data_IF_673680034627
#
_entry.id   IF_673680034627
#
_cell.length_a   1.000
_cell.length_b   1.000
_cell.length_c   1.000
_cell.angle_alpha   90.00
_cell.angle_beta   90.00
_cell.angle_gamma   90.00
#
_symmetry.space_group_name_H-M   'P 1'
#
loop_
_entity.id
_entity.type
_entity.pdbx_description
1 polymer ?
#
# COMPACT_ATOMS: atom_id res chain seq x y z
N UNK A 1 31.59 -40.48 6.09
CA UNK A 1 31.79 -39.23 6.43
C UNK A 1 31.12 -38.25 5.71
N UNK A 2 30.30 -38.98 4.23
CA UNK A 2 29.38 -38.14 2.91
C UNK A 2 27.86 -38.18 3.15
N UNK A 3 27.99 -38.82 4.29
CA UNK A 3 26.41 -38.82 5.00
C UNK A 3 26.12 -37.39 5.51
N UNK A 4 27.42 -37.03 6.51
CA UNK A 4 27.18 -36.12 8.04
C UNK A 4 27.61 -34.97 7.43
N UNK A 5 28.47 -34.86 6.23
CA UNK A 5 28.83 -33.57 5.17
C UNK A 5 27.22 -33.10 4.45
N UNK A 6 26.24 -33.89 3.84
CA UNK A 6 25.47 -33.88 3.62
C UNK A 6 24.02 -33.04 4.27
N UNK A 7 23.76 -33.89 5.35
CA UNK A 7 23.05 -33.48 6.48
C UNK A 7 23.47 -31.99 6.84
N UNK A 8 24.66 -32.14 7.23
CA UNK A 8 24.90 -30.98 7.82
C UNK A 8 24.85 -29.33 6.45
N UNK A 9 25.16 -29.75 5.26
CA UNK A 9 24.73 -29.12 4.28
C UNK A 9 23.11 -28.49 4.14
N UNK A 10 22.11 -29.64 4.48
CA UNK A 10 21.07 -29.28 4.30
C UNK A 10 20.43 -28.59 5.28
N UNK A 11 20.86 -28.79 6.68
CA UNK A 11 20.58 -27.77 7.77
C UNK A 11 21.04 -26.34 7.89
N UNK A 12 22.24 -26.42 6.98
CA UNK A 12 22.33 -25.33 6.61
C UNK A 12 21.56 -23.89 5.70
N UNK A 13 21.03 -24.81 4.99
CA UNK A 13 20.27 -23.92 3.64
C UNK A 13 18.72 -23.90 4.55
N UNK A 14 18.10 -25.06 5.27
CA UNK A 14 17.52 -25.04 6.04
C UNK A 14 17.46 -23.48 6.94
N UNK A 15 18.36 -23.54 7.93
CA UNK A 15 18.60 -22.32 8.73
C UNK A 15 18.55 -21.30 8.27
N UNK A 16 19.18 -21.06 7.32
CA UNK A 16 19.68 -19.93 6.44
C UNK A 16 17.83 -19.23 5.49
N UNK A 17 17.30 -20.42 5.13
CA UNK A 17 15.76 -19.91 4.47
C UNK A 17 15.15 -19.73 5.54
N UNK A 18 15.10 -19.89 7.10
CA UNK A 18 14.34 -19.76 8.39
C UNK A 18 14.44 -18.50 8.72
N UNK A 19 16.07 -18.10 8.49
CA UNK A 19 16.75 -16.70 9.24
C UNK A 19 16.36 -15.72 7.97
N UNK A 20 15.69 -15.84 7.21
CA UNK A 20 15.26 -14.87 5.76
C UNK A 20 14.33 -14.42 6.86
N UNK A 21 14.00 -13.19 6.92
CA UNK A 21 13.48 -11.85 7.88
C UNK A 21 12.06 -12.43 6.85
N UNK A 22 10.96 -12.16 6.82
CA UNK A 22 9.48 -11.72 6.36
C UNK A 22 9.93 -10.85 5.86
N UNK A 23 9.72 -11.10 4.32
CA UNK A 23 9.58 -10.09 3.16
C UNK A 23 8.60 -9.11 3.61
N UNK A 24 8.79 -8.36 4.49
CA UNK A 24 7.69 -7.36 4.28
C UNK A 24 8.21 -6.65 3.25
N UNK A 25 7.10 -6.68 2.15
CA UNK A 25 6.67 -5.94 0.69
C UNK A 25 7.04 -4.34 1.33
N UNK A 26 7.79 -3.88 0.53
CA UNK A 26 7.72 -2.82 0.46
C UNK A 26 6.62 -1.78 -0.42
N UNK A 27 5.34 -2.59 0.05
CA UNK A 27 3.99 -1.84 -0.74
C UNK A 27 3.41 -0.86 -0.06
N UNK A 28 2.42 -0.12 -1.11
CA UNK A 28 1.75 0.76 -0.02
C UNK A 28 0.46 -0.61 1.16
N UNK A 29 0.33 0.64 1.62
CA UNK A 29 -0.49 -0.30 3.04
C UNK A 29 -1.98 -0.66 3.52
N UNK A 30 -2.01 0.96 2.79
CA UNK A 30 -3.68 1.58 2.83
C UNK A 30 -3.88 2.48 1.37
N UNK A 31 -5.01 2.78 1.29
CA UNK A 31 -5.81 3.67 0.36
C UNK A 31 -7.23 4.36 0.63
N UNK A 32 -6.77 5.87 0.80
CA UNK A 32 -8.31 6.48 0.67
C UNK A 32 -8.42 7.13 -0.77
N UNK A 33 -9.44 7.01 -1.07
CA UNK A 33 -9.76 7.02 -2.57
C UNK A 33 -11.33 7.88 -2.55
N UNK A 34 -11.03 9.07 -3.22
CA UNK A 34 -12.68 9.84 -2.75
C UNK A 34 -12.49 10.95 -4.22
N UNK A 35 -14.08 10.93 -4.43
CA UNK A 35 -14.10 11.33 -5.82
C UNK A 35 -15.57 11.40 -6.19
N UNK A 36 -16.48 11.93 -7.18
CA UNK A 36 -18.05 11.71 -7.18
C UNK A 36 -18.16 10.16 -7.51
N UNK A 37 -19.51 10.32 -6.87
CA UNK A 37 -20.15 8.83 -6.06
C UNK A 37 -18.72 7.32 -4.96
N UNK A 38 -18.01 8.27 -5.10
CA UNK A 38 -16.67 7.67 -4.33
C UNK A 38 -16.03 8.10 -2.64
N UNK A 39 -16.43 7.25 -1.54
CA UNK A 39 -15.44 7.50 -0.35
C UNK A 39 -14.97 6.78 0.26
N UNK A 40 -14.25 5.87 0.09
CA UNK A 40 -13.95 4.58 0.57
C UNK A 40 -12.19 4.56 0.87
N UNK A 41 -11.90 3.52 2.03
CA UNK A 41 -10.93 3.11 2.44
C UNK A 41 -10.31 2.20 2.43
N UNK A 42 -9.69 1.14 1.72
CA UNK A 42 -8.95 -0.10 1.60
C UNK A 42 -7.72 0.10 2.34
N UNK A 43 -7.67 -1.60 2.98
CA UNK A 43 -6.68 -2.28 3.79
C UNK A 43 -6.96 -3.01 3.06
N UNK A 44 -5.15 -4.31 3.37
CA UNK A 44 -4.73 -5.61 2.99
C UNK A 44 -6.46 -6.69 3.32
N UNK A 45 -7.04 -6.32 4.61
CA UNK A 45 -7.98 -6.50 5.13
C UNK A 45 -9.62 -6.94 5.08
N UNK A 46 -9.46 -5.12 4.17
CA UNK A 46 -10.86 -4.61 4.32
C UNK A 46 -11.06 -3.80 2.82
N UNK A 47 -11.03 -5.28 1.93
CA UNK A 47 -11.98 -4.73 0.72
C UNK A 47 -13.16 -4.02 0.55
N UNK A 48 -13.34 -3.20 -0.33
CA UNK A 48 -14.62 -2.26 -0.73
C UNK A 48 -15.35 -3.13 -1.89
N UNK A 49 -16.56 -3.17 -1.99
CA UNK A 49 -16.86 -3.81 -2.83
C UNK A 49 -16.15 -4.74 -3.91
N UNK A 50 -15.73 -5.74 -3.23
CA UNK A 50 -14.51 -6.91 -3.69
C UNK A 50 -13.73 -6.45 -4.45
N UNK A 51 -13.16 -5.14 -4.21
CA UNK A 51 -11.91 -4.83 -5.00
C UNK A 51 -11.14 -4.54 -3.38
N UNK A 52 -9.83 -5.46 -3.64
CA UNK A 52 -8.93 -5.59 -2.65
C UNK A 52 -7.63 -4.16 -2.67
N UNK A 53 -6.88 -4.12 -1.97
CA UNK A 53 -5.57 -2.82 -2.07
C UNK A 53 -4.81 -3.21 -2.83
N UNK A 54 -4.24 -4.25 -3.31
CA UNK A 54 -3.37 -4.80 -4.62
C UNK A 54 -3.66 -4.94 -6.00
N UNK A 55 -5.40 -5.25 -5.84
CA UNK A 55 -6.02 -5.06 -6.96
C UNK A 55 -5.90 -3.77 -7.45
N UNK A 56 -6.35 -2.67 -6.85
CA UNK A 56 -6.21 -1.50 -6.84
C UNK A 56 -5.38 -0.67 -7.04
N UNK A 57 -3.91 -1.46 -6.41
CA UNK A 57 -2.51 -0.68 -7.02
C UNK A 57 -2.15 -0.84 -7.87
N UNK A 58 -2.66 -2.50 -8.59
CA UNK A 58 -1.66 -2.56 -9.69
C UNK A 58 -2.74 -1.62 -11.07
N UNK A 59 -3.64 -1.59 -10.64
CA UNK A 59 -4.83 -0.74 -11.68
C UNK A 59 -4.39 0.68 -11.68
N UNK A 60 -4.25 1.40 -10.78
CA UNK A 60 -3.51 2.68 -10.32
C UNK A 60 -2.31 2.76 -10.85
N UNK A 61 -1.38 1.38 -10.99
CA UNK A 61 0.20 1.95 -11.08
C UNK A 61 0.60 2.44 -10.19
N UNK A 62 0.70 1.98 -9.27
CA UNK A 62 1.35 3.38 -7.62
C UNK A 62 2.91 2.31 -7.57
N UNK A 63 2.49 0.87 -8.09
CA UNK A 63 4.22 0.39 -8.07
C UNK A 63 4.95 1.02 -8.78
N UNK A 64 4.52 1.98 -9.86
CA UNK A 64 5.41 2.52 -11.12
C UNK A 64 6.23 3.96 -10.35
N UNK A 65 5.81 4.57 -9.24
CA UNK A 65 6.39 5.18 -8.77
C UNK A 65 7.60 5.27 -8.47
N UNK A 66 8.13 3.54 -7.64
CA UNK A 66 9.09 2.56 -7.28
C UNK A 66 9.79 2.33 -8.06
N UNK A 67 9.42 2.17 -9.30
CA UNK A 67 10.22 1.49 -10.65
C UNK A 67 11.43 2.05 -10.85
N UNK A 68 12.00 1.34 -11.69
CA UNK A 68 13.46 2.10 -12.46
C UNK A 68 12.44 2.88 -13.72
N UNK A 69 11.39 2.26 -14.01
CA UNK A 69 10.27 2.94 -15.47
C UNK A 69 10.18 4.49 -15.63
N UNK A 70 9.84 4.83 -17.15
CA UNK A 70 9.94 6.60 -16.88
C UNK A 70 8.41 6.19 -17.10
N UNK A 71 7.88 6.97 -16.32
CA UNK A 71 6.33 8.00 -16.87
C UNK A 71 6.23 8.56 -17.89
N UNK A 72 4.74 8.23 -18.15
CA UNK A 72 4.37 8.84 -19.46
C UNK A 72 4.55 10.40 -19.52
N UNK A 73 4.73 11.01 -20.66
CA UNK A 73 4.19 12.14 -20.64
C UNK A 73 2.81 12.75 -20.24
N UNK A 74 2.11 14.10 -20.42
CA UNK A 74 0.91 14.68 -19.86
C UNK A 74 0.35 14.18 -21.31
N UNK A 75 -1.07 13.75 -21.28
CA UNK A 75 -1.80 13.55 -22.12
C UNK A 75 -2.06 14.72 -22.71
N UNK A 76 -1.61 16.03 -22.72
CA UNK A 76 -2.16 16.94 -23.25
C UNK A 76 -3.62 17.56 -23.23
N UNK A 77 -4.33 16.47 -22.72
CA UNK A 77 -5.82 16.74 -22.34
C UNK A 77 -5.80 17.91 -21.08
N UNK A 78 -7.17 18.87 -21.30
CA UNK A 78 -7.41 20.11 -20.16
C UNK A 78 -8.18 18.77 -19.61
N UNK A 79 -8.09 19.82 -17.90
CA UNK A 79 -8.99 19.32 -17.19
C UNK A 79 -10.12 19.18 -17.21
N UNK A 80 -10.82 19.91 -18.48
CA UNK A 80 -12.48 19.26 -18.50
C UNK A 80 -12.70 18.18 -19.67
N UNK A 81 -11.65 17.99 -20.52
CA UNK A 81 -11.12 16.75 -21.42
C UNK A 81 -10.60 15.28 -20.80
N UNK A 82 -10.17 15.77 -19.21
CA UNK A 82 -10.05 14.35 -18.83
C UNK A 82 -10.97 14.13 -18.02
N UNK A 83 -12.00 14.50 -17.97
CA UNK A 83 -13.67 14.19 -17.09
C UNK A 83 -13.34 14.80 -15.10
N UNK A 84 -14.00 13.47 -14.31
CA UNK A 84 -14.37 13.86 -12.97
C UNK A 84 -12.75 13.18 -12.56
N UNK A 85 -12.07 13.77 -11.55
CA UNK A 85 -10.85 13.92 -10.46
C UNK A 85 -11.02 13.16 -9.45
N UNK A 86 -10.65 12.14 -9.19
CA UNK A 86 -10.86 11.21 -7.80
C UNK A 86 -9.25 11.07 -7.66
N UNK A 87 -8.62 11.03 -6.43
CA UNK A 87 -7.79 11.26 -5.51
C UNK A 87 -7.34 10.12 -4.59
N UNK A 88 -6.93 9.27 -5.15
CA UNK A 88 -5.92 8.26 -4.52
C UNK A 88 -4.54 8.89 -3.58
N UNK A 89 -5.19 8.41 -1.87
CA UNK A 89 -4.15 8.51 -0.89
C UNK A 89 -3.86 7.54 -0.42
N UNK A 90 -2.25 6.64 -0.75
CA UNK A 90 -1.96 5.74 -0.15
C UNK A 90 -0.86 5.68 0.93
N UNK A 91 -0.78 5.44 1.86
CA UNK A 91 0.33 5.67 3.04
C UNK A 91 1.25 4.05 2.25
N UNK A 92 2.67 4.98 1.91
CA UNK A 92 3.75 3.68 1.47
C UNK A 92 4.56 4.05 2.52
N UNK A 93 4.88 2.97 3.56
CA UNK A 93 5.69 2.89 4.12
C UNK A 93 6.95 4.33 4.93
N UNK A 94 8.36 4.55 4.53
CA UNK A 94 9.12 5.48 4.26
C UNK A 94 8.41 6.75 3.71
N UNK A 95 7.75 7.17 2.84
CA UNK A 95 7.20 7.84 2.68
C UNK A 95 5.84 9.17 2.99
N UNK A 96 5.61 8.39 4.16
CA UNK A 96 4.47 8.88 4.93
C UNK A 96 3.31 8.69 4.21
N UNK A 97 2.69 9.13 3.05
CA UNK A 97 2.03 9.21 1.88
C UNK A 97 1.87 9.32 0.63
N UNK A 98 1.50 9.07 -0.55
CA UNK A 98 1.46 9.44 -1.98
C UNK A 98 0.27 9.58 -2.36
N UNK A 99 0.22 10.70 -3.31
CA UNK A 99 -1.26 11.17 -3.90
C UNK A 99 -1.29 10.48 -5.12
N UNK A 100 -2.05 10.26 -5.58
CA UNK A 100 -2.35 10.67 -7.08
C UNK A 100 -3.53 11.02 -7.69
N UNK A 101 -3.79 11.61 -8.66
CA UNK A 101 -4.86 12.44 -9.43
C UNK A 101 -5.15 11.15 -10.05
N UNK A 102 -6.36 10.26 -10.27
CA UNK A 102 -6.78 9.60 -11.43
C UNK A 102 -7.67 10.24 -12.21
N UNK A 103 -7.86 10.29 -13.23
CA UNK A 103 -9.14 10.53 -14.54
C UNK A 103 -9.41 9.00 -15.29
N UNK A 104 -10.41 8.46 -14.37
CA UNK A 104 -10.44 6.63 -15.22
C UNK A 104 -11.42 6.79 -16.53
N UNK A 105 -12.41 8.43 -16.55
CA UNK A 105 -13.25 8.20 -17.52
C UNK A 105 -12.82 9.42 -18.63
N UNK A 106 -11.70 9.69 -18.89
CA UNK A 106 -10.91 10.73 -19.37
C UNK A 106 -10.94 10.36 -20.90
N UNK A 107 -11.33 11.19 -21.81
CA UNK A 107 -11.06 10.62 -23.71
C UNK A 107 -9.93 10.03 -24.05
N UNK A 108 -9.93 9.34 -24.62
CA UNK A 108 -9.08 8.34 -24.82
C UNK A 108 -8.22 7.37 -23.83
N UNK A 109 -9.08 7.38 -23.09
CA UNK A 109 -8.75 6.28 -22.48
C UNK A 109 -8.26 6.70 -20.48
N UNK A 110 -8.30 5.84 -19.47
CA UNK A 110 -8.16 6.27 -18.24
C UNK A 110 -6.57 6.77 -17.75
N UNK A 111 -6.62 7.61 -16.81
CA UNK A 111 -4.99 8.11 -16.55
C UNK A 111 -4.92 8.43 -15.42
N UNK A 112 -3.84 8.23 -14.99
CA UNK A 112 -3.71 9.06 -13.49
C UNK A 112 -1.97 9.77 -13.62
N UNK A 113 -1.88 10.64 -12.93
CA UNK A 113 -0.91 12.00 -12.22
C UNK A 113 -0.68 11.28 -11.30
N UNK A 114 1.00 11.19 -11.06
CA UNK A 114 1.76 11.59 -9.94
C UNK A 114 1.92 12.48 -9.41
N UNK A 115 2.01 13.50 -8.22
CA UNK A 115 2.20 14.79 -8.01
C UNK A 115 3.57 14.72 -8.08
N UNK A 116 4.36 16.50 -8.31
CA UNK A 116 5.55 16.22 -7.98
C UNK A 116 6.28 16.88 -6.71
N UNK A 117 7.27 16.01 -6.42
CA UNK A 117 8.22 15.81 -4.92
C UNK A 117 7.49 14.64 -4.73
N UNK A 118 6.97 13.63 -5.44
CA UNK A 118 6.29 12.50 -4.92
C UNK A 118 7.04 11.48 -6.04
N UNK A 119 8.72 11.02 -5.62
CA UNK A 119 9.19 10.28 -6.75
C UNK A 119 9.45 10.89 -8.19
N UNK A 120 9.36 10.78 -9.14
CA UNK A 120 9.63 11.20 -10.34
C UNK A 120 8.57 12.05 -10.93
N UNK A 121 7.73 12.06 -10.13
CA UNK A 121 6.30 12.31 -10.88
C UNK A 121 5.70 12.01 -12.22
N UNK A 122 4.66 12.55 -12.32
CA UNK A 122 4.31 12.17 -14.00
C UNK A 122 2.85 11.67 -14.16
N UNK A 123 2.97 10.86 -15.56
CA UNK A 123 1.36 10.54 -16.02
C UNK A 123 1.66 8.95 -16.40
N UNK A 124 0.66 8.29 -16.00
CA UNK A 124 0.78 6.84 -15.96
C UNK A 124 -0.71 6.19 -17.13
N UNK A 125 -0.82 5.42 -17.78
CA UNK A 125 -2.15 4.73 -18.57
C UNK A 125 -2.39 3.72 -17.55
N UNK A 126 -4.15 4.09 -17.22
CA UNK A 126 -4.58 3.25 -16.24
C UNK A 126 -6.51 2.62 -16.31
N UNK A 127 -5.94 1.57 -18.32
CA UNK A 127 -7.11 1.48 -18.10
C UNK A 127 -8.16 0.41 -17.62
N UNK A 128 -7.88 -0.66 -16.69
CA UNK A 128 -8.10 -1.07 -15.92
C UNK A 128 -8.90 -0.15 -14.30
N UNK A 129 -8.85 0.80 -14.35
CA UNK A 129 -9.04 1.59 -13.09
C UNK A 129 -10.69 1.65 -13.18
N UNK A 130 -10.59 2.17 -13.99
CA UNK A 130 -11.89 2.68 -14.24
C UNK A 130 -13.25 1.59 -13.77
N UNK A 131 -13.17 0.44 -14.00
CA UNK A 131 -13.91 -0.89 -13.59
C UNK A 131 -14.17 -0.96 -12.31
N UNK A 132 -12.78 -0.99 -11.46
CA UNK A 132 -12.63 -0.87 -9.89
C UNK A 132 -13.35 0.42 -9.38
N UNK A 133 -12.84 1.51 -9.65
CA UNK A 133 -13.79 2.51 -9.50
C UNK A 133 -15.17 2.80 -9.31
N UNK A 134 -15.68 2.11 -10.33
CA UNK A 134 -17.32 1.52 -10.60
C UNK A 134 -17.70 0.92 -9.73
N UNK A 135 -17.17 -0.27 -9.36
CA UNK A 135 -16.94 -1.06 -8.54
C UNK A 135 -17.60 -0.79 -6.98
N UNK A 136 -16.68 0.21 -6.64
CA UNK A 136 -16.51 1.18 -5.44
C UNK A 136 -17.36 2.26 -5.68
N UNK A 137 -18.46 2.71 -6.68
CA UNK A 137 -19.56 3.26 -6.74
C UNK A 137 -19.44 4.48 -7.50
N UNK A 138 -18.43 4.68 -8.36
CA UNK A 138 -18.11 5.51 -9.02
C UNK A 138 -19.63 5.69 -10.22
N UNK A 139 -20.00 6.71 -10.81
CA UNK A 139 -21.00 6.71 -11.64
C UNK A 139 -20.18 6.34 -13.12
N UNK A 140 -20.70 5.20 -13.74
CA UNK A 140 -19.88 4.79 -14.84
C UNK A 140 -20.26 5.58 -16.10
N UNK A 141 -20.82 6.49 -16.51
CA UNK A 141 -20.92 7.58 -17.21
C UNK A 141 -20.46 9.18 -16.21
N UNK A 142 -19.53 9.93 -16.95
CA UNK A 142 -19.20 10.94 -16.90
C UNK A 142 -20.48 11.88 -16.93
N UNK A 143 -21.59 11.77 -15.75
CA UNK A 143 -22.46 12.80 -15.89
C UNK A 143 -21.52 14.12 -15.34
N UNK A 144 -22.05 15.35 -16.61
CA UNK A 144 -21.43 16.45 -16.46
C UNK A 144 -21.81 16.59 -14.99
N UNK A 145 -21.24 16.55 -13.85
CA UNK A 145 -21.32 17.23 -12.61
C UNK A 145 -21.40 19.05 -12.89
N UNK A 146 -22.57 19.33 -13.58
CA UNK A 146 -22.90 20.70 -13.43
C UNK A 146 -22.79 21.33 -12.12
N UNK A 147 -21.55 21.66 -11.52
CA UNK A 147 -20.68 22.12 -10.71
C UNK A 147 -22.08 23.20 -10.21
N UNK A 148 -23.22 22.36 -9.61
CA UNK A 148 -24.06 23.44 -8.46
C UNK A 148 -22.90 24.55 -7.38
N UNK A 149 -22.50 25.54 -8.31
CA UNK A 149 -21.46 26.44 -7.20
C UNK A 149 -22.61 26.68 -6.11
N UNK A 150 -22.00 26.15 -5.06
CA UNK A 150 -22.46 26.38 -3.78
C UNK A 150 -22.35 27.88 -3.56
N UNK A 151 -23.14 28.69 -3.58
CA UNK A 151 -22.65 30.27 -3.25
C UNK A 151 -22.26 30.28 -2.24
N UNK A 152 -20.36 30.60 -2.47
CA UNK A 152 -19.73 30.54 -1.18
C UNK A 152 -20.16 31.47 -0.15
N UNK A 153 -20.33 30.91 0.98
CA UNK A 153 -21.00 31.13 2.03
C UNK A 153 -20.34 32.59 2.43
N UNK A 154 -20.58 33.57 2.54
CA UNK A 154 -20.50 34.88 2.52
C UNK A 154 -18.81 34.69 3.97
N UNK A 155 -18.18 35.72 3.64
CA UNK A 155 -16.66 35.01 4.53
C UNK A 155 -17.13 35.87 5.71
N UNK A 156 -17.14 34.37 6.96
CA UNK A 156 -17.64 34.58 8.42
C UNK A 156 -15.97 35.16 8.75
N UNK A 157 -16.60 36.59 9.55
CA UNK A 157 -15.79 37.31 10.02
C UNK A 157 -14.53 36.83 10.79
N UNK A 158 -13.40 37.12 10.91
CA UNK A 158 -12.25 36.97 12.01
C UNK A 158 -12.62 35.99 13.14
N UNK A 159 -12.65 34.73 13.59
CA UNK A 159 -13.15 34.11 14.64
C UNK A 159 -12.07 34.89 15.32
N UNK A 160 -12.44 35.15 16.87
CA UNK A 160 -11.53 35.61 17.65
C UNK A 160 -10.77 34.51 18.02
N UNK A 161 -9.08 35.11 18.67
CA UNK A 161 -8.44 34.08 19.33
C UNK A 161 -8.64 33.24 20.57
N UNK A 162 -9.76 32.75 20.97
CA UNK A 162 -9.75 32.34 22.03
C UNK A 162 -10.82 31.07 21.71
N UNK A 163 -9.95 29.58 21.65
CA UNK A 163 -10.80 28.15 22.00
C UNK A 163 -9.40 27.76 22.21
N UNK A 164 -9.88 26.53 23.53
CA UNK A 164 -9.42 26.05 24.73
C UNK A 164 -8.95 24.83 23.49
N UNK A 165 -7.11 24.75 23.50
CA UNK A 165 -6.12 23.80 23.34
C UNK A 165 -6.97 22.55 23.86
N UNK A 166 -7.27 21.61 23.01
CA UNK A 166 -7.94 20.32 23.67
C UNK A 166 -6.72 19.38 23.11
N UNK A 167 -5.80 18.85 24.17
CA UNK A 167 -4.97 18.26 24.61
C UNK A 167 -5.29 16.82 24.00
N UNK A 168 -4.61 16.52 22.80
CA UNK A 168 -5.33 15.51 21.82
C UNK A 168 -4.19 13.99 22.98
N UNK A 169 -4.66 13.33 23.66
CA UNK A 169 -4.35 11.97 24.30
C UNK A 169 -3.86 11.43 23.25
N UNK A 170 -2.18 11.47 23.44
CA UNK A 170 -1.47 9.73 22.85
C UNK A 170 -1.99 8.85 23.33
N UNK A 171 -2.82 8.41 22.17
CA UNK A 171 -3.28 6.81 22.24
C UNK A 171 -1.68 6.04 22.06
N UNK A 172 -1.15 5.69 22.78
CA UNK A 172 -0.35 4.68 23.32
C UNK A 172 -0.69 3.42 22.55
N UNK A 173 -0.80 3.72 21.12
CA UNK A 173 -0.54 2.02 20.13
C UNK A 173 0.71 1.16 20.44
N UNK A 174 0.28 0.63 21.04
CA UNK A 174 1.12 -1.00 21.86
C UNK A 174 1.84 -1.31 20.27
N UNK A 175 2.61 -0.85 19.96
CA UNK A 175 3.77 -1.53 18.57
C UNK A 175 3.87 -3.23 18.88
N UNK A 176 2.98 -3.75 18.02
CA UNK A 176 2.75 -5.19 18.10
C UNK A 176 4.40 -4.96 16.66
N UNK A 177 5.26 -4.79 17.19
CA UNK A 177 7.05 -5.27 16.97
C UNK A 177 6.96 -6.50 16.67
N UNK A 178 7.39 -6.68 15.28
CA UNK A 178 7.46 -7.82 14.34
C UNK A 178 8.93 -8.70 15.31
N UNK A 179 8.94 -8.67 16.34
CA UNK A 179 9.61 -9.70 17.22
C UNK A 179 8.55 -10.77 17.66
N UNK A 180 7.53 -10.82 17.57
CA UNK A 180 6.37 -12.20 18.09
C UNK A 180 6.44 -12.97 17.52
N UNK A 181 7.06 -13.29 15.96
CA UNK A 181 6.90 -14.32 15.38
C UNK A 181 8.18 -15.00 15.41
N UNK A 182 9.48 -14.56 15.87
CA UNK A 182 11.02 -14.90 15.64
C UNK A 182 11.06 -15.78 17.18
N UNK A 183 10.60 -15.59 18.20
CA UNK A 183 10.38 -16.77 19.20
C UNK A 183 10.14 -17.94 19.11
N UNK A 184 9.05 -18.42 18.33
CA UNK A 184 8.88 -19.55 18.48
C UNK A 184 9.55 -20.45 16.95
N UNK A 185 10.31 -19.92 16.04
CA UNK A 185 11.18 -20.31 15.57
C UNK A 185 12.48 -20.15 15.93
N UNK A 186 13.03 -19.27 16.72
CA UNK A 186 14.31 -19.78 17.43
C UNK A 186 14.22 -20.62 18.65
N UNK A 187 13.28 -21.02 19.19
CA UNK A 187 12.74 -22.39 20.68
C UNK A 187 12.89 -23.42 19.38
N UNK A 188 12.23 -23.55 18.27
CA UNK A 188 12.42 -25.23 17.74
C UNK A 188 13.35 -25.25 17.08
N UNK A 189 14.48 -24.42 16.22
CA UNK A 189 15.94 -24.73 16.12
C UNK A 189 16.71 -25.03 17.09
N UNK A 190 16.68 -24.71 18.44
CA UNK A 190 17.11 -24.72 19.60
C UNK A 190 17.06 -26.06 19.84
N UNK A 191 15.74 -26.94 19.54
CA UNK A 191 14.77 -28.40 20.06
C UNK A 191 15.97 -28.96 19.12
N UNK A 192 15.60 -28.88 17.82
CA UNK A 192 16.62 -29.81 16.74
C UNK A 192 17.78 -29.51 16.90
N UNK A 193 18.40 -28.95 17.47
CA UNK A 193 20.03 -28.84 17.50
C UNK A 193 20.31 -29.74 18.52
N UNK A 194 19.89 -29.22 20.02
CA UNK A 194 19.96 -29.96 21.05
C UNK A 194 19.60 -31.88 20.67
N UNK A 195 18.69 -31.73 20.06
CA UNK A 195 18.00 -33.40 19.75
C UNK A 195 19.20 -33.87 18.94
N UNK A 196 19.64 -33.56 18.30
CA UNK A 196 20.69 -33.96 17.09
C UNK A 196 21.88 -34.25 18.30
N UNK A 197 22.67 -33.24 18.80
CA UNK A 197 23.63 -33.60 19.62
C UNK A 197 23.37 -34.69 20.82
N UNK A 198 22.06 -34.88 21.10
CA UNK A 198 22.44 -36.07 22.19
C UNK A 198 22.35 -37.29 20.57
N UNK A 199 21.58 -37.95 20.06
CA UNK A 199 21.79 -38.51 19.12
C UNK A 199 22.97 -38.86 18.68
N UNK A 200 24.11 -37.67 18.55
CA UNK A 200 25.36 -38.21 17.66
C UNK A 200 26.39 -38.49 19.22
N UNK A 201 26.08 -37.66 20.29
CA UNK A 201 26.62 -38.36 21.73
C UNK A 201 26.35 -39.78 22.18
N UNK A 202 25.27 -40.05 21.79
CA UNK A 202 24.57 -41.95 21.90
C UNK A 202 26.06 -42.40 20.88
N UNK A 203 25.67 -42.47 20.23
CA UNK A 203 26.55 -43.09 19.07
C UNK A 203 28.10 -43.33 19.01
N UNK A 204 28.62 -42.25 19.79
CA UNK A 204 30.09 -42.05 19.88
C UNK A 204 30.76 -42.74 21.50
N UNK A 205 28.92 -43.33 22.29
CA UNK A 205 29.75 -43.76 23.64
C UNK A 205 29.08 -45.51 23.24
N UNK A 206 28.86 -45.97 21.92
CA UNK A 206 29.26 -47.14 21.78
C UNK A 206 29.58 -47.73 20.82
#
# INVERSE_FOLDING_TARGET
MKTVLRALSLVLVLVAAATAAPAVGKGPTDVAVTGPGVDAHLTYEKPVAGVDMGTLGDASRIFALFGSGRLARSPGLTPAELGPRYVLTWTVLDMDWAVQHAYPFAEGGAWVRFLPGQGKGGWARTPALAEHLVAMGAAAEPHAVVATVRPEAAPVGPAGPDGPLTEAAAGEEAGRTSYDAAWPAALLLLLVVTAGLLIARRRLSR
#
